data_IF_026776914281
#
_entry.id   IF_026776914281
#
_cell.length_a   1.000
_cell.length_b   1.000
_cell.length_c   1.000
_cell.angle_alpha   90.00
_cell.angle_beta   90.00
_cell.angle_gamma   90.00
#
_symmetry.space_group_name_H-M   'P 1'
#
loop_
_entity.id
_entity.type
_entity.pdbx_description
1 polymer ?
#
# COMPACT_ATOMS: atom_id res chain seq x y z
N UNK A 1 -6.68 32.35 -6.74
CA UNK A 1 -6.06 30.64 -7.52
C UNK A 1 -4.75 30.54 -7.81
N UNK A 2 -4.37 30.49 -6.24
CA UNK A 2 -2.97 29.87 -5.94
C UNK A 2 -2.48 28.98 -5.43
N UNK A 3 -3.43 28.43 -4.67
CA UNK A 3 -3.11 27.27 -3.61
C UNK A 3 -2.57 25.75 -4.34
N UNK A 4 -3.27 25.74 -5.27
CA UNK A 4 -3.18 24.59 -6.08
C UNK A 4 -1.99 24.11 -7.03
N UNK A 5 -1.04 25.43 -6.99
CA UNK A 5 0.25 25.35 -7.75
C UNK A 5 1.19 24.63 -6.88
N UNK A 6 1.31 24.95 -5.34
CA UNK A 6 2.13 24.91 -4.25
C UNK A 6 2.23 23.31 -3.80
N UNK A 7 1.22 22.45 -3.44
CA UNK A 7 0.50 21.49 -3.20
C UNK A 7 1.05 20.45 -4.06
N UNK A 8 0.87 20.86 -6.07
CA UNK A 8 1.49 19.93 -6.83
C UNK A 8 3.17 20.27 -6.74
N UNK A 9 3.69 20.85 -6.59
CA UNK A 9 4.79 21.11 -6.62
C UNK A 9 5.63 20.03 -5.01
N UNK A 10 4.83 20.44 -4.10
CA UNK A 10 4.78 19.11 -2.77
C UNK A 10 4.69 17.80 -3.45
N UNK A 11 3.60 17.57 -3.90
CA UNK A 11 3.77 16.07 -4.26
C UNK A 11 4.58 15.68 -4.80
N UNK A 12 4.83 16.22 -6.08
CA UNK A 12 6.29 15.55 -6.88
C UNK A 12 7.38 15.51 -6.10
N UNK A 13 8.43 16.58 -4.95
CA UNK A 13 9.15 16.33 -4.18
C UNK A 13 8.86 15.19 -3.13
N UNK A 14 7.81 14.91 -2.62
CA UNK A 14 7.14 13.46 -2.05
C UNK A 14 7.93 12.03 -2.81
N UNK A 15 7.08 12.73 -4.05
CA UNK A 15 7.14 11.30 -4.98
C UNK A 15 8.73 10.78 -5.13
N UNK A 16 8.96 11.90 -5.63
CA UNK A 16 11.18 12.02 -5.61
C UNK A 16 11.92 11.31 -4.48
N UNK A 17 11.40 12.50 -2.87
CA UNK A 17 11.76 11.29 -2.36
C UNK A 17 11.62 9.72 -2.00
N UNK A 18 10.07 9.62 -1.93
CA UNK A 18 9.73 8.06 -2.14
C UNK A 18 10.32 7.50 -3.46
N UNK A 19 10.80 7.43 -4.25
CA UNK A 19 11.45 6.77 -5.29
C UNK A 19 13.22 6.49 -4.90
N UNK A 20 14.02 8.05 -4.42
CA UNK A 20 14.73 7.68 -3.69
C UNK A 20 15.09 6.38 -2.46
N UNK A 21 13.82 6.45 -1.99
CA UNK A 21 13.73 5.40 -0.85
C UNK A 21 13.31 3.92 -1.19
N UNK A 22 13.20 4.04 -2.61
CA UNK A 22 12.73 2.71 -2.99
C UNK A 22 13.00 1.55 -2.37
N UNK A 23 13.94 1.18 -2.12
CA UNK A 23 14.39 -0.41 -1.47
C UNK A 23 13.91 0.00 -0.19
N UNK A 24 13.50 0.45 0.66
CA UNK A 24 12.32 0.46 1.70
C UNK A 24 10.96 0.47 1.41
N UNK A 25 10.67 1.22 0.42
CA UNK A 25 9.33 0.91 0.06
C UNK A 25 9.18 -0.57 -0.48
N UNK A 26 9.57 -0.99 -1.24
CA UNK A 26 10.19 -2.41 -1.76
C UNK A 26 9.72 -3.27 -0.63
N UNK A 27 10.62 -3.26 0.69
CA UNK A 27 10.56 -3.84 1.88
C UNK A 27 9.17 -3.91 2.94
N UNK A 28 8.63 -2.76 2.65
CA UNK A 28 7.43 -2.11 3.01
C UNK A 28 6.59 -2.95 2.30
N UNK A 29 6.51 -3.11 0.92
CA UNK A 29 5.36 -3.63 0.27
C UNK A 29 5.31 -5.06 0.55
N UNK A 30 6.95 -5.88 0.36
CA UNK A 30 6.95 -6.93 0.77
C UNK A 30 6.33 -7.31 1.86
N UNK A 31 6.36 -6.99 3.26
CA UNK A 31 5.82 -7.50 3.88
C UNK A 31 4.36 -6.66 4.43
N UNK A 32 3.90 -6.14 3.49
CA UNK A 32 2.37 -6.39 3.54
C UNK A 32 1.75 -7.13 2.34
N UNK A 33 2.46 -8.14 1.44
CA UNK A 33 1.93 -8.84 0.93
C UNK A 33 1.77 -10.01 1.43
N UNK A 34 3.21 -10.41 1.81
CA UNK A 34 3.05 -11.87 2.31
C UNK A 34 2.02 -11.61 4.27
N UNK A 35 1.35 -10.34 4.74
CA UNK A 35 1.27 -10.15 5.50
C UNK A 35 -0.23 -11.07 5.23
N UNK A 36 -0.39 -9.71 4.16
CA UNK A 36 -2.43 -10.24 3.04
C UNK A 36 -2.06 -11.35 3.28
N UNK A 37 -1.26 -12.28 2.56
CA UNK A 37 -1.78 -13.77 1.88
C UNK A 37 -2.12 -14.77 3.07
N UNK A 38 -1.18 -13.92 4.23
CA UNK A 38 -1.65 -15.37 5.95
C UNK A 38 -2.58 -14.81 6.01
N UNK A 39 -3.19 -13.74 5.83
CA UNK A 39 -4.58 -13.57 6.33
C UNK A 39 -5.69 -13.88 5.05
N UNK A 40 -5.70 -14.46 4.21
CA UNK A 40 -6.52 -14.74 2.94
C UNK A 40 -7.28 -15.78 3.48
N UNK A 41 -6.35 -17.19 3.47
CA UNK A 41 -7.31 -18.02 4.52
C UNK A 41 -7.74 -17.77 5.43
N UNK A 42 -7.95 -17.17 6.60
CA UNK A 42 -8.62 -16.79 7.60
C UNK A 42 -9.76 -16.38 6.95
N UNK A 43 -10.15 -15.50 5.99
CA UNK A 43 -11.56 -15.60 5.07
C UNK A 43 -12.27 -16.22 5.08
N UNK A 44 -11.77 -17.66 4.15
CA UNK A 44 -12.40 -18.91 4.17
C UNK A 44 -13.12 -19.70 4.72
N UNK A 45 -11.87 -20.15 6.51
CA UNK A 45 -11.89 -20.69 7.25
C UNK A 45 -12.94 -20.28 8.30
N UNK A 46 -13.06 -18.72 8.71
CA UNK A 46 -13.71 -18.20 9.77
C UNK A 46 -15.14 -17.79 9.32
N UNK A 47 -16.07 -18.28 10.23
CA UNK A 47 -17.66 -17.99 10.57
C UNK A 47 -17.91 -17.22 10.25
N UNK A 48 -18.45 -16.79 9.44
CA UNK A 48 -18.56 -15.44 9.00
C UNK A 48 -19.70 -14.43 10.19
N UNK A 49 -20.50 -15.32 10.54
CA UNK A 49 -20.97 -13.80 12.22
C UNK A 49 -20.33 -14.30 12.95
N UNK A 50 -18.96 -14.66 12.95
CA UNK A 50 -17.95 -14.11 14.16
C UNK A 50 -17.32 -12.95 14.37
N UNK A 51 -17.00 -12.18 15.34
CA UNK A 51 -16.57 -10.99 15.57
C UNK A 51 -15.12 -11.27 14.59
N UNK A 52 -14.17 -12.42 14.84
CA UNK A 52 -12.85 -12.63 14.19
C UNK A 52 -13.16 -12.38 12.45
N UNK A 53 -14.38 -12.53 12.12
CA UNK A 53 -14.48 -12.93 10.24
C UNK A 53 -14.70 -11.23 10.41
N UNK A 54 -14.92 -10.62 10.68
CA UNK A 54 -14.96 -8.69 10.56
C UNK A 54 -13.19 -8.31 10.66
N UNK A 55 -12.59 -8.98 11.68
CA UNK A 55 -11.22 -8.30 11.97
C UNK A 55 -10.55 -8.85 10.48
N UNK A 56 -10.56 -10.07 10.30
CA UNK A 56 -9.90 -10.56 9.29
C UNK A 56 -10.68 -9.69 8.01
N UNK A 57 -11.87 -9.45 7.63
CA UNK A 57 -11.91 -8.38 6.37
C UNK A 57 -11.00 -7.05 6.69
N UNK A 58 -11.31 -6.62 7.86
CA UNK A 58 -10.77 -4.69 7.62
C UNK A 58 -9.22 -5.25 7.83
N UNK A 59 -8.68 -6.27 8.01
CA UNK A 59 -7.24 -6.47 7.89
C UNK A 59 -6.67 -6.67 6.49
N UNK A 60 -7.72 -7.91 5.87
CA UNK A 60 -7.15 -8.03 4.39
C UNK A 60 -7.54 -6.64 3.61
N UNK A 61 -8.73 -5.79 4.09
CA UNK A 61 -8.64 -4.73 2.78
C UNK A 61 -7.70 -3.29 3.34
N UNK A 62 -7.52 -3.59 4.74
CA UNK A 62 -6.34 -2.53 4.87
C UNK A 62 -5.05 -2.92 4.36
N UNK A 63 -4.26 -4.04 4.39
CA UNK A 63 -3.17 -4.47 4.01
C UNK A 63 -3.10 -4.50 2.60
N UNK A 64 -4.53 -4.80 1.63
CA UNK A 64 -4.91 -4.85 0.46
C UNK A 64 -4.98 -3.15 -0.37
N UNK A 65 -5.36 -2.38 0.39
CA UNK A 65 -5.07 -0.90 -0.07
C UNK A 65 -3.60 -0.44 0.15
N UNK A 66 -2.97 -1.21 1.24
CA UNK A 66 -1.68 -0.18 1.67
C UNK A 66 -0.51 -1.06 0.74
N UNK A 67 -1.12 -2.61 0.18
CA UNK A 67 0.19 -2.94 -1.07
C UNK A 67 -0.01 -2.41 -1.98
N UNK A 68 -1.43 -1.75 -2.69
CA UNK A 68 -1.72 -1.25 -3.86
C UNK A 68 -1.28 0.18 -3.90
N UNK A 69 -1.28 1.04 -2.52
CA UNK A 69 -0.32 2.19 -2.88
C UNK A 69 0.87 1.91 -3.04
N UNK A 70 1.37 1.15 -2.33
CA UNK A 70 3.17 0.82 -2.02
C UNK A 70 3.84 0.37 -3.54
N UNK A 71 2.57 -0.85 -3.70
CA UNK A 71 3.06 -1.03 -5.55
C UNK A 71 2.82 0.05 -6.53
N UNK A 72 2.03 1.18 -6.15
CA UNK A 72 1.82 1.98 -7.29
C UNK A 72 2.73 2.66 -7.11
N UNK A 73 3.27 2.93 -5.98
CA UNK A 73 3.93 4.14 -6.17
C UNK A 73 6.01 3.44 -6.47
N UNK A 74 5.86 2.02 -5.77
CA UNK A 74 7.19 1.16 -6.98
C UNK A 74 6.80 1.46 -8.07
N UNK A 75 5.25 0.96 -9.05
CA UNK A 75 5.99 0.88 -10.30
C UNK A 75 5.99 2.44 -11.10
N UNK A 76 5.29 3.41 -10.76
CA UNK A 76 5.81 4.76 -10.72
C UNK A 76 7.01 4.92 -10.53
N UNK A 77 7.40 5.22 -9.49
CA UNK A 77 9.31 4.90 -9.33
C UNK A 77 10.01 4.32 -10.78
N UNK A 78 9.70 2.98 -10.69
CA UNK A 78 10.27 2.40 -11.78
C UNK A 78 9.90 2.89 -13.55
N UNK A 79 8.87 3.08 -13.69
CA UNK A 79 8.35 4.11 -14.46
C UNK A 79 9.21 5.44 -14.91
N UNK A 80 9.96 5.78 -14.05
CA UNK A 80 10.92 7.37 -14.14
C UNK A 80 11.97 6.56 -14.41
N UNK A 81 12.46 5.79 -14.00
CA UNK A 81 14.07 5.42 -14.07
C UNK A 81 14.03 4.65 -15.43
N UNK A 82 13.63 4.57 -16.26
CA UNK A 82 13.60 3.89 -18.05
C UNK A 82 13.26 5.04 -18.65
#
# INVERSE_FOLDING_TARGET
>A
MSEQGDEQTGREAAAEALCEENRKVLGVFTIALVFLLIQLPYLVVTDSDSSLFVVSVLNVVGSGAFVLLSGSVLWFCRQRAV
#
